data_IF_502261079853
#
_entry.id   IF_502261079853
#
_cell.length_a   1.000
_cell.length_b   1.000
_cell.length_c   1.000
_cell.angle_alpha   90.00
_cell.angle_beta   90.00
_cell.angle_gamma   90.00
#
_symmetry.space_group_name_H-M   'P 1'
#
loop_
_entity.id
_entity.type
_entity.pdbx_description
1 polymer ?
#
# COMPACT_ATOMS: atom_id res chain seq x y z
N UNK A 1 0.89 20.80 5.70
CA UNK A 1 1.27 20.43 4.18
C UNK A 1 2.36 18.55 4.95
N UNK A 2 1.77 18.59 3.84
CA UNK A 2 2.67 16.97 3.52
C UNK A 2 4.35 17.03 4.02
N UNK A 3 5.03 18.20 4.22
CA UNK A 3 6.37 17.67 5.22
C UNK A 3 5.71 17.62 6.04
N UNK A 4 4.89 18.48 6.72
CA UNK A 4 4.30 18.00 8.51
C UNK A 4 3.90 16.75 8.50
N UNK A 5 3.06 16.20 7.52
CA UNK A 5 2.70 14.81 7.49
C UNK A 5 3.24 13.58 7.93
N UNK A 6 4.19 14.01 6.80
CA UNK A 6 5.35 12.73 7.05
C UNK A 6 6.66 12.84 8.27
N UNK A 7 6.41 13.98 8.63
CA UNK A 7 7.07 14.47 10.14
C UNK A 7 7.07 13.38 10.63
N UNK A 8 5.33 13.70 11.24
CA UNK A 8 4.41 12.91 12.23
C UNK A 8 4.86 11.20 11.54
N UNK A 9 4.97 10.92 10.45
CA UNK A 9 5.05 9.99 9.87
C UNK A 9 3.72 9.02 9.99
N UNK A 10 2.59 9.92 9.46
CA UNK A 10 1.18 9.10 9.13
C UNK A 10 0.59 8.91 7.86
N UNK A 11 1.65 9.44 7.21
CA UNK A 11 1.51 9.33 5.32
C UNK A 11 1.51 7.92 4.91
N UNK A 12 -0.10 7.35 4.83
CA UNK A 12 -0.26 6.08 4.38
C UNK A 12 -1.01 5.77 4.15
N UNK A 13 -0.89 5.34 2.43
CA UNK A 13 -2.13 4.95 1.18
C UNK A 13 -2.48 3.65 1.45
N UNK A 14 -3.61 3.34 1.21
CA UNK A 14 -4.19 1.95 1.14
C UNK A 14 -4.48 1.68 0.22
N UNK A 15 -3.39 0.82 -0.90
CA UNK A 15 -3.96 0.40 -2.08
C UNK A 15 -4.23 -1.19 -1.72
N UNK A 16 -5.08 -1.55 -2.71
CA UNK A 16 -5.80 -2.60 -3.59
C UNK A 16 -5.67 -3.16 -4.71
N UNK A 17 -4.95 -4.64 -4.54
CA UNK A 17 -5.34 -5.21 -6.17
C UNK A 17 -5.73 -6.56 -5.71
N UNK A 18 -6.30 -6.95 -6.95
CA UNK A 18 -6.70 -8.51 -7.23
C UNK A 18 -5.78 -9.47 -6.71
N UNK A 19 -6.55 -10.02 -5.83
CA UNK A 19 -5.60 -11.62 -5.65
C UNK A 19 -4.48 -11.71 -7.02
N UNK A 20 -5.72 -12.27 -8.22
CA UNK A 20 -5.07 -12.57 -9.39
C UNK A 20 -3.91 -12.08 -10.21
N UNK A 21 -3.94 -10.59 -9.50
CA UNK A 21 -3.04 -9.57 -10.44
C UNK A 21 -1.84 -9.69 -9.92
N UNK A 22 -0.74 -10.80 -10.13
CA UNK A 22 0.19 -10.98 -9.44
C UNK A 22 1.11 -9.49 -10.23
N UNK A 23 0.97 -8.93 -11.60
CA UNK A 23 1.84 -8.35 -11.58
C UNK A 23 1.74 -6.67 -10.65
N UNK A 24 0.46 -6.56 -10.37
CA UNK A 24 0.10 -5.28 -9.48
C UNK A 24 1.18 -5.23 -8.28
N UNK A 25 0.49 -6.75 -7.71
CA UNK A 25 1.02 -7.10 -6.36
C UNK A 25 3.05 -6.94 -6.12
N UNK A 26 3.62 -7.44 -7.37
CA UNK A 26 4.66 -7.14 -7.17
C UNK A 26 5.08 -5.95 -7.18
N UNK A 27 4.29 -4.84 -8.18
CA UNK A 27 4.46 -2.87 -8.02
C UNK A 27 4.40 -2.82 -6.84
N UNK A 28 3.64 -3.18 -5.78
CA UNK A 28 3.00 -3.06 -4.82
C UNK A 28 4.33 -2.71 -4.07
N UNK A 29 4.73 -4.17 -4.17
CA UNK A 29 6.16 -4.74 -2.96
C UNK A 29 6.89 -4.19 -3.28
N UNK A 30 7.63 -3.65 -4.40
CA UNK A 30 8.37 -2.80 -4.82
C UNK A 30 8.53 -2.01 -4.41
N UNK A 31 7.51 -0.94 -4.32
CA UNK A 31 7.26 -0.08 -3.62
C UNK A 31 7.29 0.25 -2.30
N UNK A 32 7.63 -0.80 -1.56
CA UNK A 32 7.43 -1.08 -0.26
C UNK A 32 5.95 -1.12 0.41
N UNK A 33 5.47 -1.82 -0.74
CA UNK A 33 3.76 -2.13 0.24
C UNK A 33 3.99 -3.03 1.42
N UNK A 34 3.45 -2.95 2.20
CA UNK A 34 2.76 -3.87 3.54
C UNK A 34 1.63 -4.63 3.44
N UNK A 35 1.60 -6.12 3.65
CA UNK A 35 0.42 -6.96 3.20
C UNK A 35 -0.49 -6.66 4.48
N UNK A 36 -1.58 -6.28 4.01
CA UNK A 36 -2.77 -5.62 5.54
C UNK A 36 -3.60 -7.68 5.29
N UNK A 37 -4.28 -7.39 4.96
CA UNK A 37 -5.15 -8.16 4.63
C UNK A 37 -6.23 -8.47 3.13
N UNK A 38 -6.58 -9.66 2.95
CA UNK A 38 -7.19 -9.91 1.81
C UNK A 38 -8.67 -10.11 1.94
N UNK A 39 -9.54 -8.85 1.38
CA UNK A 39 -11.32 -9.02 1.44
C UNK A 39 -12.05 -9.24 0.33
N UNK A 40 -12.69 -10.34 -0.15
CA UNK A 40 -13.00 -10.41 -1.35
C UNK A 40 -12.67 -10.60 -2.69
N UNK A 41 -11.08 -11.04 -2.68
CA UNK A 41 -10.32 -11.40 -3.61
C UNK A 41 -9.62 -9.96 -3.78
N UNK A 42 -9.46 -9.07 -2.65
CA UNK A 42 -8.51 -7.73 -3.55
C UNK A 42 -7.67 -7.81 -1.75
N UNK A 43 -6.60 -7.70 -2.60
CA UNK A 43 -5.57 -7.94 -1.61
C UNK A 43 -4.84 -6.85 -1.49
N UNK A 44 -5.26 -5.78 -0.48
CA UNK A 44 -4.84 -4.69 0.85
C UNK A 44 -3.52 -4.41 1.40
N UNK A 45 -2.52 -3.32 0.65
CA UNK A 45 -1.54 -3.05 1.22
C UNK A 45 -1.71 -1.89 1.12
N UNK A 46 -0.47 -1.57 2.70
CA UNK A 46 0.09 0.15 2.76
C UNK A 46 1.11 0.13 2.32
N UNK A 47 1.00 1.84 2.06
CA UNK A 47 2.18 1.91 1.37
C UNK A 47 2.45 3.64 2.15
N UNK A 48 3.88 3.30 2.77
CA UNK A 48 4.13 4.80 2.97
C UNK A 48 4.81 5.94 2.57
N UNK A 49 4.31 7.01 2.34
CA UNK A 49 4.50 7.85 1.30
C UNK A 49 5.27 9.24 1.79
N UNK A 50 6.57 8.78 2.87
CA UNK A 50 7.29 9.97 3.47
C UNK A 50 8.72 10.13 2.58
#
# INVERSE_FOLDING_TARGET
GLAEARKQGLERVLITCDEDNEASRRTILSAGGVYENTIDRSQRYWIDVN
#
